data_IF_515313783844
#
_entry.id   IF_515313783844
#
_cell.length_a   1.000
_cell.length_b   1.000
_cell.length_c   1.000
_cell.angle_alpha   90.00
_cell.angle_beta   90.00
_cell.angle_gamma   90.00
#
_symmetry.space_group_name_H-M   'P 1'
#
loop_
_entity.id
_entity.type
_entity.pdbx_description
1 polymer ?
#
# COMPACT_ATOMS: atom_id res chain seq x y z
N UNK A 1 -35.52 -21.47 -10.44
CA UNK A 1 -34.12 -22.11 -9.32
C UNK A 1 -32.86 -21.37 -9.23
N UNK A 2 -32.73 -20.98 -8.19
CA UNK A 2 -31.54 -19.43 -7.81
C UNK A 2 -30.53 -19.23 -9.27
N UNK A 3 -30.69 -18.08 -9.88
CA UNK A 3 -29.73 -17.25 -10.20
C UNK A 3 -29.18 -16.76 -9.12
N UNK A 4 -27.18 -16.58 -9.55
CA UNK A 4 -26.16 -16.68 -8.53
C UNK A 4 -26.47 -14.66 -8.18
N UNK A 5 -27.30 -14.36 -6.73
CA UNK A 5 -27.05 -13.21 -5.94
C UNK A 5 -25.58 -12.57 -5.53
N UNK A 6 -25.05 -13.71 -5.90
CA UNK A 6 -23.54 -12.81 -5.53
C UNK A 6 -22.65 -12.33 -6.63
N UNK A 7 -22.80 -12.20 -8.14
CA UNK A 7 -22.86 -11.44 -9.18
C UNK A 7 -23.00 -9.67 -9.08
N UNK A 8 -23.95 -9.54 -8.07
CA UNK A 8 -24.55 -8.70 -8.01
C UNK A 8 -24.41 -7.46 -7.50
N UNK A 9 -23.11 -7.49 -6.34
CA UNK A 9 -22.94 -7.27 -5.19
C UNK A 9 -21.40 -7.16 -5.20
N UNK A 10 -20.36 -7.40 -6.54
CA UNK A 10 -19.16 -6.94 -6.95
C UNK A 10 -18.39 -5.93 -6.30
N UNK A 11 -18.18 -5.82 -5.25
CA UNK A 11 -17.58 -5.01 -4.79
C UNK A 11 -16.24 -4.64 -4.78
N UNK A 12 -15.80 -5.10 -5.86
CA UNK A 12 -14.62 -4.54 -6.80
C UNK A 12 -14.84 -3.25 -7.80
N UNK A 13 -16.04 -2.86 -7.55
CA UNK A 13 -15.87 -1.64 -8.24
C UNK A 13 -16.27 -0.38 -7.76
N UNK A 14 -16.52 -0.07 -6.47
CA UNK A 14 -17.01 0.60 -5.43
C UNK A 14 -15.93 0.97 -4.45
N UNK A 15 -14.64 0.15 -3.90
CA UNK A 15 -13.68 0.55 -2.93
C UNK A 15 -13.19 1.12 -3.63
N UNK A 16 -13.33 2.98 -3.35
CA UNK A 16 -12.23 3.74 -3.28
C UNK A 16 -12.06 3.55 -2.02
N UNK A 17 -10.64 3.70 -1.76
CA UNK A 17 -9.27 3.25 -0.42
C UNK A 17 -8.90 5.16 -0.93
N UNK A 18 -9.96 6.15 -0.49
CA UNK A 18 -10.00 7.15 -0.61
C UNK A 18 -8.94 7.77 0.48
N UNK A 19 -8.62 7.58 1.42
CA UNK A 19 -8.09 8.30 2.42
C UNK A 19 -6.60 7.43 3.12
N UNK A 20 -5.29 7.59 2.52
CA UNK A 20 -4.77 6.93 3.05
C UNK A 20 -3.18 7.96 3.31
N UNK A 21 -2.69 7.80 4.60
CA UNK A 21 -2.15 8.89 4.94
C UNK A 21 -0.91 8.64 5.11
N UNK A 22 0.35 9.46 5.57
CA UNK A 22 1.66 9.17 6.07
C UNK A 22 2.13 9.97 7.55
N UNK A 23 2.65 8.79 8.23
CA UNK A 23 3.13 9.20 9.67
C UNK A 23 4.82 9.12 9.47
N UNK A 24 5.14 9.97 10.14
CA UNK A 24 6.94 9.73 10.89
C UNK A 24 6.53 8.66 11.98
N UNK A 25 8.07 8.12 12.11
CA UNK A 25 8.03 7.39 13.26
C UNK A 25 7.55 7.99 14.39
N UNK A 26 7.54 9.25 15.03
CA UNK A 26 6.77 9.96 15.72
C UNK A 26 5.15 10.31 15.96
N UNK A 27 4.80 9.98 14.81
CA UNK A 27 2.82 9.50 14.56
C UNK A 27 2.87 11.27 14.32
N UNK A 28 3.49 12.00 13.77
CA UNK A 28 3.11 13.34 12.55
C UNK A 28 2.70 12.78 11.18
N UNK A 29 1.66 13.56 10.69
CA UNK A 29 0.75 13.60 9.66
C UNK A 29 2.30 14.25 8.70
N UNK A 30 2.36 13.44 7.79
CA UNK A 30 3.48 13.75 6.50
C UNK A 30 2.83 14.12 5.59
N UNK A 31 2.35 13.08 4.58
CA UNK A 31 1.27 13.56 3.64
C UNK A 31 0.10 12.54 3.58
N UNK A 32 -0.94 13.19 2.86
CA UNK A 32 -1.94 12.80 2.42
C UNK A 32 -1.97 12.23 0.78
N UNK A 33 -2.36 10.56 0.21
CA UNK A 33 -2.43 10.21 -0.51
C UNK A 33 -4.12 9.62 -1.22
N UNK A 34 -4.50 10.20 -2.23
CA UNK A 34 -5.93 10.53 -2.84
C UNK A 34 -5.94 8.89 -3.29
N UNK A 35 -4.76 8.09 -4.12
CA UNK A 35 -5.13 6.50 -4.83
C UNK A 35 -3.71 5.88 -4.17
N UNK A 36 -4.07 4.93 -3.97
CA UNK A 36 -3.09 3.80 -3.48
C UNK A 36 -3.29 2.57 -3.91
N UNK A 37 -2.29 1.47 -4.13
CA UNK A 37 -2.17 0.29 -5.08
C UNK A 37 -1.00 -0.39 -3.59
N UNK A 38 -1.46 -1.60 -3.35
CA UNK A 38 -0.63 -2.32 -2.60
C UNK A 38 -0.63 -3.86 -3.06
N UNK A 39 0.37 -4.51 -3.34
CA UNK A 39 0.84 -5.29 -4.95
C UNK A 39 1.73 -6.69 -3.56
N UNK A 40 0.99 -7.37 -3.29
CA UNK A 40 2.29 -8.83 -2.37
C UNK A 40 2.74 -9.79 -3.61
N UNK A 41 3.65 -9.69 -3.49
CA UNK A 41 4.09 -11.05 -4.92
C UNK A 41 4.94 -12.06 -3.58
N UNK A 42 4.12 -13.05 -3.88
CA UNK A 42 4.72 -14.80 -3.08
C UNK A 42 5.65 -14.76 -4.31
N UNK A 43 6.60 -15.55 -3.57
CA UNK A 43 7.82 -16.52 -4.30
C UNK A 43 7.90 -17.84 -3.47
N UNK A 44 7.20 -19.07 -4.41
CA UNK A 44 7.26 -20.11 -3.44
C UNK A 44 8.54 -20.97 -4.23
N UNK A 45 9.03 -21.61 -3.40
CA UNK A 45 9.96 -23.34 -3.66
C UNK A 45 8.99 -24.21 -4.34
N UNK A 46 8.93 -24.69 -5.39
CA UNK A 46 8.47 -26.03 -6.09
C UNK A 46 9.83 -27.15 -5.60
N UNK A 47 8.67 -28.23 -5.12
CA UNK A 47 9.60 -29.13 -4.84
C UNK A 47 9.15 -30.76 -5.10
N UNK A 48 9.90 -31.91 -5.19
CA UNK A 48 9.30 -33.06 -5.42
C UNK A 48 9.77 -33.92 -5.05
N UNK A 49 8.70 -34.71 -4.32
CA UNK A 49 9.15 -35.82 -3.22
C UNK A 49 9.41 -37.22 -4.17
N UNK A 50 10.35 -37.83 -3.73
CA UNK A 50 10.83 -39.01 -4.62
C UNK A 50 9.95 -40.28 -4.88
N UNK A 51 9.02 -40.56 -5.71
CA UNK A 51 7.96 -41.23 -5.64
C UNK A 51 6.51 -40.53 -6.04
N UNK A 52 6.31 -39.31 -5.91
CA UNK A 52 5.14 -38.58 -6.14
C UNK A 52 5.11 -37.79 -7.15
N UNK A 53 4.07 -38.02 -8.10
CA UNK A 53 4.03 -37.18 -9.46
C UNK A 53 3.72 -35.65 -9.25
N UNK A 54 3.10 -35.56 -8.15
CA UNK A 54 2.80 -34.42 -7.97
C UNK A 54 4.02 -33.64 -7.01
N UNK A 55 4.24 -32.42 -7.96
CA UNK A 55 4.71 -31.06 -7.76
C UNK A 55 4.45 -30.46 -6.30
N UNK A 56 5.18 -30.18 -5.40
CA UNK A 56 4.71 -29.98 -3.78
C UNK A 56 5.16 -28.15 -4.12
N UNK A 57 4.46 -27.10 -3.21
CA UNK A 57 4.89 -26.02 -3.37
C UNK A 57 4.95 -25.26 -1.52
N UNK A 58 6.29 -24.68 -1.42
CA UNK A 58 6.04 -24.60 0.19
C UNK A 58 6.65 -22.60 0.05
N UNK A 59 6.20 -21.83 0.95
CA UNK A 59 6.12 -20.40 0.96
C UNK A 59 7.91 -20.40 1.24
N UNK A 60 8.55 -19.60 0.50
CA UNK A 60 10.19 -19.13 0.50
C UNK A 60 10.00 -17.27 1.07
N UNK A 61 9.61 -16.53 -0.17
CA UNK A 61 9.75 -15.34 0.34
C UNK A 61 8.56 -14.64 0.02
N UNK A 62 8.15 -13.33 0.43
CA UNK A 62 6.98 -12.12 -0.03
C UNK A 62 7.45 -11.00 -0.10
N UNK A 63 7.56 -10.36 -1.30
CA UNK A 63 7.56 -8.96 -1.55
C UNK A 63 6.73 -8.17 -1.24
N UNK A 64 5.86 -7.05 -0.89
CA UNK A 64 5.59 -6.05 -0.84
C UNK A 64 5.86 -4.35 -0.88
N UNK A 65 5.41 -4.37 -2.27
CA UNK A 65 5.11 -3.29 -2.72
C UNK A 65 4.01 -2.22 -2.52
N UNK A 66 3.99 -0.82 -2.41
CA UNK A 66 2.88 0.15 -2.05
C UNK A 66 3.32 0.85 -3.63
N UNK A 67 2.69 1.00 -4.71
CA UNK A 67 2.65 2.31 -5.45
C UNK A 67 1.41 3.08 -5.60
N UNK A 68 1.43 4.69 -5.32
CA UNK A 68 0.69 5.81 -4.85
C UNK A 68 0.61 6.51 -6.08
N UNK A 69 -0.25 7.06 -6.23
CA UNK A 69 -0.47 7.88 -7.51
C UNK A 69 -1.31 8.89 -6.59
N UNK A 70 -0.70 10.24 -7.04
CA UNK A 70 -1.48 11.61 -6.51
C UNK A 70 -1.12 11.54 -4.86
N UNK A 71 0.08 11.73 -4.47
CA UNK A 71 0.00 11.72 -3.43
C UNK A 71 0.39 13.93 -3.02
N UNK A 72 -0.24 14.25 -2.12
CA UNK A 72 -0.32 15.65 -1.65
C UNK A 72 0.63 15.93 -0.31
N UNK A 73 1.84 16.11 -0.05
CA UNK A 73 2.69 16.97 0.74
C UNK A 73 2.15 17.70 1.46
N UNK A 74 1.92 17.56 2.39
CA UNK A 74 0.94 18.84 3.68
C UNK A 74 2.27 19.28 4.90
N UNK A 75 3.20 18.06 4.93
CA UNK A 75 4.69 19.10 5.47
C UNK A 75 5.86 18.73 4.96
N UNK A 76 6.14 19.81 4.52
CA UNK A 76 8.13 20.27 4.23
C UNK A 76 8.69 18.82 5.11
N UNK A 77 8.63 18.54 5.78
CA UNK A 77 9.41 17.48 6.59
C UNK A 77 9.36 16.06 5.48
N UNK A 78 8.75 16.19 4.74
CA UNK A 78 8.31 14.86 3.72
C UNK A 78 9.43 15.12 2.60
N UNK A 79 9.46 16.52 2.56
CA UNK A 79 10.54 16.64 1.12
C UNK A 79 12.00 16.66 1.90
N UNK A 80 12.32 17.35 3.03
CA UNK A 80 13.30 17.72 3.88
C UNK A 80 14.00 15.97 3.93
N UNK A 81 13.50 15.21 4.44
CA UNK A 81 13.69 13.76 4.69
C UNK A 81 14.04 13.21 3.33
N UNK A 82 13.90 13.17 2.21
CA UNK A 82 13.86 12.72 1.08
C UNK A 82 15.26 13.33 0.61
N UNK A 83 14.96 14.50 0.26
CA UNK A 83 16.47 14.99 -0.18
C UNK A 83 17.67 14.83 1.01
N UNK A 84 17.30 14.89 2.21
CA UNK A 84 18.87 14.67 2.97
C UNK A 84 18.96 12.83 2.84
N UNK A 85 17.97 12.16 2.55
CA UNK A 85 18.49 10.48 2.57
C UNK A 85 19.15 10.69 0.91
N UNK A 86 18.75 11.32 0.18
CA UNK A 86 19.83 11.15 -0.94
C UNK A 86 21.19 11.79 -1.22
N UNK A 87 21.36 12.94 0.44
CA UNK A 87 22.82 13.32 0.38
C UNK A 87 23.44 11.96 0.98
N UNK A 88 22.98 11.66 2.47
CA UNK A 88 23.20 11.27 3.36
C UNK A 88 23.38 9.28 3.46
N UNK A 89 22.66 9.02 2.13
CA UNK A 89 22.51 7.47 1.66
C UNK A 89 21.67 6.43 2.83
N UNK A 90 21.27 7.16 3.94
CA UNK A 90 20.54 6.59 4.53
C UNK A 90 18.94 7.19 4.04
N UNK A 91 18.00 5.76 3.39
CA UNK A 91 16.72 6.04 3.53
C UNK A 91 15.69 6.43 4.55
N UNK A 92 14.58 7.08 4.05
CA UNK A 92 13.89 7.65 5.39
C UNK A 92 12.59 6.19 5.60
N UNK A 93 12.41 6.01 6.70
CA UNK A 93 11.45 5.06 7.40
C UNK A 93 10.18 5.70 7.73
N UNK A 94 8.83 5.17 7.02
CA UNK A 94 7.89 5.77 7.55
C UNK A 94 6.73 4.81 7.70
N UNK A 95 5.58 5.11 8.39
CA UNK A 95 4.26 4.47 8.53
C UNK A 95 3.29 4.68 7.62
N UNK A 96 2.66 3.80 6.73
CA UNK A 96 1.65 4.56 6.15
C UNK A 96 0.14 3.54 6.55
N UNK A 97 -0.86 4.73 6.46
CA UNK A 97 -2.50 3.91 7.01
C UNK A 97 -2.94 4.00 5.92
N UNK A 98 -3.18 2.93 5.34
CA UNK A 98 -4.36 2.48 4.30
C UNK A 98 -5.91 2.30 4.78
N UNK A 99 -6.86 3.40 4.85
CA UNK A 99 -8.44 3.02 5.33
C UNK A 99 -9.35 2.74 4.03
N UNK A 100 -10.36 1.84 4.27
CA UNK A 100 -11.31 1.45 3.49
C UNK A 100 -12.55 1.73 4.02
N UNK A 101 -13.13 2.63 3.23
CA UNK A 101 -14.49 2.53 3.60
C UNK A 101 -15.46 1.61 2.82
N UNK A 102 -15.96 0.87 3.86
CA UNK A 102 -17.39 -0.02 3.34
C UNK A 102 -18.52 0.65 2.76
N UNK A 103 -19.03 0.28 1.92
CA UNK A 103 -20.74 0.67 1.74
C UNK A 103 -21.84 1.16 3.04
N UNK A 104 -21.45 0.48 3.79
CA UNK A 104 -22.27 0.24 5.37
C UNK A 104 -21.31 1.44 6.34
N UNK A 105 -20.78 1.70 6.39
CA UNK A 105 -19.69 2.83 7.29
C UNK A 105 -19.08 2.09 8.09
N UNK A 106 -18.57 0.43 7.44
CA UNK A 106 -17.07 -0.11 8.55
C UNK A 106 -16.04 0.19 7.69
N UNK A 107 -15.07 0.67 8.46
CA UNK A 107 -13.62 0.59 7.73
C UNK A 107 -12.67 -0.56 8.14
N UNK A 108 -11.98 -0.53 6.90
CA UNK A 108 -10.61 -1.58 6.73
C UNK A 108 -9.54 -0.42 6.82
N UNK A 109 -8.87 -0.93 8.26
CA UNK A 109 -7.25 -0.15 8.11
C UNK A 109 -6.22 -1.19 8.20
N UNK A 110 -5.50 -0.92 7.06
CA UNK A 110 -4.10 -1.43 7.31
C UNK A 110 -2.97 -0.65 7.19
N UNK A 111 -1.85 -1.22 8.37
CA UNK A 111 -1.25 -0.33 8.44
C UNK A 111 0.22 -1.01 7.85
N UNK A 112 1.05 -0.29 6.83
CA UNK A 112 2.25 -0.77 6.28
C UNK A 112 3.04 0.41 6.99
N UNK A 113 3.91 -0.58 7.81
CA UNK A 113 5.48 -0.40 8.56
C UNK A 113 6.55 -0.80 8.01
N UNK A 114 7.49 0.76 8.17
CA UNK A 114 8.92 0.70 7.61
C UNK A 114 8.60 0.47 5.82
N UNK A 115 8.39 1.40 5.75
CA UNK A 115 7.98 1.69 4.27
C UNK A 115 9.13 2.40 3.75
N UNK A 116 9.79 2.15 2.75
CA UNK A 116 11.11 2.62 2.19
C UNK A 116 10.55 3.29 0.85
N UNK A 117 11.19 4.37 -0.17
CA UNK A 117 10.88 4.73 -1.39
C UNK A 117 11.75 3.86 -2.16
N UNK A 118 11.10 3.10 -2.93
CA UNK A 118 11.43 2.26 -3.98
C UNK A 118 11.26 2.07 -5.50
N UNK A 119 12.21 1.72 -6.54
CA UNK A 119 11.87 2.01 -7.50
C UNK A 119 12.42 3.51 -8.23
N UNK A 120 11.68 4.35 -9.03
CA UNK A 120 11.12 5.39 -9.52
C UNK A 120 10.51 6.49 -8.67
N UNK A 121 10.73 7.31 -8.38
CA UNK A 121 9.91 8.01 -7.52
C UNK A 121 9.94 9.38 -7.98
N UNK A 122 8.93 10.57 -8.20
CA UNK A 122 9.16 11.89 -8.84
C UNK A 122 8.87 12.66 -8.06
N UNK A 123 10.65 13.51 -7.91
CA UNK A 123 10.54 14.70 -7.26
C UNK A 123 9.99 16.09 -7.01
N UNK A 124 10.27 16.01 -8.81
CA UNK A 124 9.60 17.34 -9.27
C UNK A 124 8.52 16.82 -10.59
N UNK A 125 7.49 16.93 -10.37
CA UNK A 125 6.52 16.63 -11.64
C UNK A 125 5.50 17.86 -11.46
N UNK A 126 6.01 19.15 -12.22
CA UNK A 126 5.03 20.34 -12.24
C UNK A 126 4.41 20.24 -13.51
N UNK A 127 3.03 20.26 -13.92
CA UNK A 127 2.04 20.97 -14.75
C UNK A 127 1.59 21.94 -14.64
N UNK A 128 1.23 23.34 -15.65
CA UNK A 128 0.53 24.52 -15.29
C UNK A 128 -1.01 24.23 -14.88
N UNK A 129 -1.10 24.49 -13.74
CA UNK A 129 -2.78 24.73 -13.46
C UNK A 129 -3.30 24.18 -12.28
N UNK A 130 -2.73 22.74 -11.88
CA UNK A 130 -2.77 21.50 -11.13
C UNK A 130 -1.91 21.78 -9.65
N UNK A 131 -3.25 20.87 -8.53
CA UNK A 131 -2.47 20.91 -7.17
C UNK A 131 -1.14 19.73 -7.86
N UNK A 132 0.52 20.01 -7.22
CA UNK A 132 1.38 18.94 -7.64
C UNK A 132 1.21 17.72 -7.00
N UNK A 133 0.86 16.77 -7.94
CA UNK A 133 0.35 14.91 -7.73
C UNK A 133 1.59 13.93 -8.29
N UNK A 134 2.39 13.92 -7.38
CA UNK A 134 3.56 12.92 -7.51
C UNK A 134 3.20 11.52 -7.30
N UNK A 135 3.93 10.44 -8.31
CA UNK A 135 3.80 9.23 -7.94
C UNK A 135 4.86 8.74 -7.65
N UNK A 136 4.16 7.73 -5.90
CA UNK A 136 5.68 7.35 -5.55
C UNK A 136 5.47 6.14 -5.54
N UNK A 137 6.18 5.07 -5.31
CA UNK A 137 6.65 4.30 -5.09
C UNK A 137 7.16 3.57 -3.71
N UNK A 138 7.13 2.68 -2.90
CA UNK A 138 7.72 2.23 -1.50
C UNK A 138 7.58 0.62 -1.66
N UNK A 139 8.70 0.44 -1.08
CA UNK A 139 8.43 -1.44 -0.67
C UNK A 139 8.83 -1.28 0.85
N UNK A 140 7.75 -2.24 1.52
CA UNK A 140 7.46 -2.49 2.95
C UNK A 140 8.23 -3.70 3.53
N UNK A 141 8.90 -3.23 4.46
CA UNK A 141 10.37 -4.22 4.74
C UNK A 141 9.48 -4.92 6.16
N UNK A 142 8.30 -4.46 6.99
CA UNK A 142 7.76 -5.23 7.44
C UNK A 142 6.25 -5.74 6.99
N UNK A 143 5.71 -6.85 7.74
CA UNK A 143 4.22 -7.60 7.27
C UNK A 143 3.13 -6.47 7.68
N UNK A 144 2.46 -6.46 6.63
CA UNK A 144 1.24 -5.58 6.77
C UNK A 144 0.14 -5.89 8.18
N UNK A 145 -0.57 -5.35 8.87
CA UNK A 145 -1.00 -5.05 9.78
C UNK A 145 -2.24 -4.79 9.20
N UNK A 146 -3.64 -6.11 9.60
CA UNK A 146 -4.94 -5.50 9.68
C UNK A 146 -5.31 -4.91 10.95
N UNK A 147 -5.45 -3.41 11.20
CA UNK A 147 -5.92 -2.80 12.44
C UNK A 147 -7.62 -2.96 12.36
N UNK A 148 -8.31 -2.55 11.78
CA UNK A 148 -9.95 -3.17 11.44
C UNK A 148 -10.31 -3.81 10.57
N UNK A 149 -11.28 -4.70 10.83
CA UNK A 149 -11.84 -5.31 9.57
C UNK A 149 -13.09 -4.67 8.90
N UNK A 150 -13.42 -4.80 7.95
CA UNK A 150 -14.60 -4.48 7.06
C UNK A 150 -15.83 -5.30 7.73
N UNK A 151 -16.79 -4.67 8.47
CA UNK A 151 -17.47 -6.10 9.09
C UNK A 151 -18.98 -5.60 7.97
N UNK A 152 -19.23 -7.08 8.19
CA UNK A 152 -20.27 -7.46 7.12
C UNK A 152 -21.71 -7.92 8.34
N UNK A 153 -22.38 -7.13 8.99
CA UNK A 153 -23.23 -6.72 9.21
C UNK A 153 -24.37 -7.31 8.36
N UNK A 154 -24.53 -8.28 8.52
CA UNK A 154 -25.67 -9.46 8.25
C UNK A 154 -27.43 -9.03 7.63
#
# INVERSE_FOLDING_TARGET
>A
MIRNERAAGDSRHARTGKDGAFYSEDGVLLATVDTFTSNVSYNNAKYSVLGDAQEHETANTFAVNLTMSQIVVEDDQFFVEVMEALETQNPPHWNFQGSLLGRNGSEERVVYKECIPSGQIDIQNVTVGDVIKRNWNFFVNRPPKLQSLLGVDR
#
